data_IF_465211762681
#
_entry.id   IF_465211762681
#
_cell.length_a   1.000
_cell.length_b   1.000
_cell.length_c   1.000
_cell.angle_alpha   90.00
_cell.angle_beta   90.00
_cell.angle_gamma   90.00
#
_symmetry.space_group_name_H-M   'P 1'
#
loop_
_entity.id
_entity.type
_entity.pdbx_description
1 polymer ?
#
# COMPACT_ATOMS: atom_id res chain seq x y z
N UNK A 1 7.40 -10.61 -10.00
CA UNK A 1 6.03 -11.06 -11.17
C UNK A 1 5.00 -11.35 -10.34
N UNK A 2 3.99 -10.62 -10.29
CA UNK A 2 2.48 -10.99 -8.89
C UNK A 2 1.66 -11.75 -10.21
N UNK A 3 1.68 -13.27 -10.33
CA UNK A 3 0.49 -13.65 -11.26
C UNK A 3 -0.26 -12.67 -12.07
N UNK A 4 0.42 -12.04 -12.79
CA UNK A 4 -0.47 -11.76 -13.84
C UNK A 4 -1.67 -10.15 -13.26
N UNK A 5 -1.04 -9.62 -11.98
CA UNK A 5 -2.10 -8.54 -11.48
C UNK A 5 -1.29 -7.72 -12.20
N UNK A 6 -2.27 -6.78 -12.71
CA UNK A 6 -1.90 -5.59 -13.48
C UNK A 6 -2.06 -4.51 -11.58
N UNK A 7 -1.47 -3.55 -11.38
CA UNK A 7 -1.17 -2.65 -10.59
C UNK A 7 -1.67 -1.32 -11.03
N UNK A 8 -2.71 -0.43 -10.30
CA UNK A 8 -2.23 1.08 -10.70
C UNK A 8 -1.64 1.80 -10.08
N UNK A 9 -0.45 1.54 -8.80
CA UNK A 9 0.66 1.90 -8.36
C UNK A 9 0.98 0.65 -7.44
N UNK A 10 2.49 -0.19 -8.15
CA UNK A 10 3.04 -1.06 -8.23
C UNK A 10 3.55 -0.53 -6.39
N UNK A 11 4.08 -2.14 -5.78
CA UNK A 11 4.43 -2.11 -4.25
C UNK A 11 5.35 -1.36 -4.19
N UNK A 12 5.53 -0.37 -3.72
CA UNK A 12 6.92 0.32 -3.06
C UNK A 12 6.60 1.41 -1.49
N UNK A 13 7.74 2.00 -1.24
CA UNK A 13 7.60 2.05 0.17
C UNK A 13 7.90 3.90 0.09
N UNK A 14 7.21 4.54 0.72
CA UNK A 14 6.88 5.56 1.37
C UNK A 14 7.49 6.17 2.40
N UNK A 15 7.80 7.06 2.28
CA UNK A 15 8.37 7.83 3.96
C UNK A 15 9.57 6.75 4.56
N UNK A 16 10.87 6.00 3.37
CA UNK A 16 11.43 5.31 4.06
C UNK A 16 12.41 6.10 4.87
N UNK A 17 13.21 5.51 5.94
CA UNK A 17 13.47 5.96 7.68
C UNK A 17 12.90 6.69 8.07
N UNK A 18 11.70 7.71 7.19
CA UNK A 18 10.96 8.72 8.29
C UNK A 18 9.44 8.27 8.83
N UNK A 19 9.21 9.01 10.54
CA UNK A 19 7.72 8.55 10.69
C UNK A 19 6.79 8.75 9.67
N UNK A 20 5.92 7.45 9.70
CA UNK A 20 4.98 7.41 8.78
C UNK A 20 5.57 6.46 7.54
N UNK A 21 6.51 5.83 7.69
CA UNK A 21 6.96 4.39 6.47
C UNK A 21 5.73 3.36 6.60
N UNK A 22 5.79 3.52 5.42
CA UNK A 22 4.12 2.67 5.40
C UNK A 22 4.90 1.45 3.43
N UNK A 23 4.66 0.28 3.18
CA UNK A 23 4.66 -0.69 2.23
C UNK A 23 2.96 0.31 1.75
N UNK A 24 2.72 0.45 0.39
CA UNK A 24 1.57 0.61 -0.31
C UNK A 24 1.35 -0.16 -1.93
N UNK A 25 0.61 -0.63 -2.13
CA UNK A 25 -0.21 -0.74 -3.47
C UNK A 25 -1.56 -0.69 -3.85
N UNK A 26 -1.53 -0.50 -5.16
CA UNK A 26 -2.86 -0.03 -5.58
C UNK A 26 -3.59 -1.54 -6.76
N UNK A 27 -4.56 -2.33 -6.68
CA UNK A 27 -5.21 -2.84 -7.95
C UNK A 27 -6.47 -2.44 -7.95
N UNK A 28 -6.56 -2.56 -9.33
CA UNK A 28 -8.71 -2.70 -9.70
C UNK A 28 -9.21 -4.06 -9.12
N UNK A 29 -10.09 -3.95 -8.58
CA UNK A 29 -11.26 -4.87 -8.35
C UNK A 29 -12.13 -5.74 -9.56
N UNK A 30 -12.75 -6.50 -9.76
CA UNK A 30 -13.83 -6.84 -11.14
C UNK A 30 -14.45 -5.66 -11.43
N UNK A 31 -15.12 -5.03 -10.10
CA UNK A 31 -16.04 -3.72 -10.78
C UNK A 31 -15.32 -2.36 -11.05
N UNK A 32 -13.90 -2.80 -10.69
CA UNK A 32 -13.16 -1.21 -11.01
C UNK A 32 -13.11 -0.54 -9.80
N UNK A 33 -13.09 -0.64 -8.68
CA UNK A 33 -12.68 -0.10 -7.35
C UNK A 33 -11.59 0.03 -6.89
N UNK A 34 -10.76 0.88 -7.01
CA UNK A 34 -9.64 0.97 -6.44
C UNK A 34 -9.43 0.09 -5.15
N UNK A 35 -8.47 -0.64 -4.83
CA UNK A 35 -8.30 -1.52 -3.00
C UNK A 35 -7.14 -0.88 -3.26
N UNK A 36 -6.84 -0.36 -2.24
CA UNK A 36 -5.38 0.10 -1.38
C UNK A 36 -5.01 -1.39 -0.29
N UNK A 37 -3.72 -1.48 -0.69
CA UNK A 37 -3.03 -1.97 0.56
C UNK A 37 -1.86 -1.11 1.03
N UNK A 38 -1.80 -1.05 2.61
CA UNK A 38 -0.71 -0.88 3.44
C UNK A 38 -0.50 -1.42 4.66
N UNK A 39 1.08 -1.58 4.35
CA UNK A 39 1.69 -1.96 5.77
C UNK A 39 2.74 -0.89 6.29
N UNK A 40 2.50 -0.71 7.51
CA UNK A 40 3.06 0.22 8.02
C UNK A 40 4.34 -0.65 9.06
N UNK A 41 5.70 0.00 8.95
CA UNK A 41 6.66 -0.10 9.90
C UNK A 41 6.51 -0.55 11.23
N UNK A 42 5.67 0.61 12.07
CA UNK A 42 4.97 0.71 13.31
C UNK A 42 3.82 0.76 13.41
N UNK A 43 3.42 -0.37 14.33
CA UNK A 43 1.91 -0.41 14.24
C UNK A 43 1.27 0.75 15.05
N UNK A 44 2.06 1.64 16.07
CA UNK A 44 1.50 2.22 16.73
C UNK A 44 1.09 3.92 15.63
N UNK A 45 1.32 3.71 14.79
CA UNK A 45 1.43 4.87 13.27
C UNK A 45 -0.45 4.31 12.97
N UNK A 46 -1.14 3.36 12.28
CA UNK A 46 -2.01 2.90 11.94
C UNK A 46 -3.42 3.62 12.14
N UNK A 47 -3.34 4.45 13.47
CA UNK A 47 -4.03 5.20 13.86
C UNK A 47 -3.46 6.49 14.20
N UNK A 48 -4.07 7.75 13.92
CA UNK A 48 -4.00 8.98 14.16
C UNK A 48 -5.45 8.82 15.97
N UNK A 49 -4.70 9.38 16.91
CA UNK A 49 -4.94 10.16 18.07
C UNK A 49 -5.96 11.45 17.94
#
# INVERSE_FOLDING_TARGET
RARGTDFVIEPHIRFQGQPGEQATMFLLDPSGNALEFKAFADRSQLFAK
#
